data_IF_717669109655
#
_entry.id   IF_717669109655
#
_cell.length_a   1.000
_cell.length_b   1.000
_cell.length_c   1.000
_cell.angle_alpha   90.00
_cell.angle_beta   90.00
_cell.angle_gamma   90.00
#
_symmetry.space_group_name_H-M   'P 1'
#
loop_
_entity.id
_entity.type
_entity.pdbx_description
1 polymer ?
#
# COMPACT_ATOMS: atom_id res chain seq x y z
N UNK A 1 21.83 11.92 -13.07
CA UNK A 1 21.27 11.04 -11.91
C UNK A 1 20.46 11.38 -11.32
N UNK A 2 19.44 12.93 -10.91
CA UNK A 2 17.99 12.77 -10.96
C UNK A 2 17.07 12.25 -11.97
N UNK A 3 17.23 12.25 -13.20
CA UNK A 3 16.56 11.94 -14.13
C UNK A 3 16.44 10.56 -14.29
N UNK A 4 17.38 10.07 -14.06
CA UNK A 4 17.30 8.31 -14.12
C UNK A 4 16.60 8.00 -12.67
N UNK A 5 16.71 8.90 -11.58
CA UNK A 5 15.95 8.04 -9.98
C UNK A 5 14.05 8.36 -10.25
N UNK A 6 14.37 9.75 -11.14
CA UNK A 6 12.69 9.87 -11.23
C UNK A 6 11.94 8.78 -12.21
N UNK A 7 12.72 9.05 -13.82
CA UNK A 7 12.35 7.76 -14.29
C UNK A 7 11.90 5.84 -14.03
N UNK A 8 13.12 5.85 -13.09
CA UNK A 8 12.74 4.57 -11.82
C UNK A 8 11.44 5.34 -10.78
N UNK A 9 11.50 6.17 -10.35
CA UNK A 9 10.10 6.54 -8.97
C UNK A 9 8.84 6.14 -10.26
N UNK A 10 8.92 6.44 -10.88
CA UNK A 10 7.64 6.55 -12.09
C UNK A 10 6.98 5.10 -12.31
N UNK A 11 8.41 4.53 -12.76
CA UNK A 11 8.09 3.30 -12.80
C UNK A 11 7.82 2.25 -12.06
N UNK A 12 8.63 2.11 -11.32
CA UNK A 12 8.27 1.66 -9.58
C UNK A 12 7.14 2.01 -9.47
N UNK A 13 6.07 3.26 -9.53
CA UNK A 13 4.87 3.83 -8.84
C UNK A 13 4.02 2.77 -9.70
N UNK A 14 4.05 3.01 -11.28
CA UNK A 14 2.76 2.68 -12.32
C UNK A 14 3.03 0.96 -11.68
N UNK A 15 3.98 0.14 -11.44
CA UNK A 15 4.14 -1.33 -11.00
C UNK A 15 3.38 -1.35 -9.82
N UNK A 16 3.77 -0.56 -8.33
CA UNK A 16 2.71 -0.59 -7.17
C UNK A 16 1.08 -0.17 -7.41
N UNK A 17 0.82 0.53 -8.32
CA UNK A 17 -0.16 0.75 -8.85
C UNK A 17 -1.12 -0.13 -9.57
N UNK A 18 -0.62 -0.89 -10.48
CA UNK A 18 -1.53 -1.82 -10.83
C UNK A 18 -1.14 -3.60 -9.93
N UNK A 19 -0.25 -3.45 -9.23
CA UNK A 19 0.15 -4.18 -8.12
C UNK A 19 -0.79 -4.40 -6.75
N UNK A 20 -0.86 -3.61 -6.39
CA UNK A 20 -1.39 -3.02 -5.26
C UNK A 20 -2.83 -3.31 -4.94
N UNK A 21 -4.28 -3.62 -6.57
CA UNK A 21 -5.40 -4.34 -6.20
C UNK A 21 -5.13 -5.61 -6.55
N UNK A 22 -4.03 -6.03 -6.71
CA UNK A 22 -3.80 -7.67 -7.68
C UNK A 22 -3.06 -8.27 -5.98
N UNK A 23 -2.44 -7.68 -5.59
CA UNK A 23 -1.65 -7.93 -4.45
C UNK A 23 -3.05 -8.31 -3.06
N UNK A 24 -4.01 -7.46 -3.03
CA UNK A 24 -5.03 -7.33 -2.23
C UNK A 24 -6.11 -8.25 -2.41
N UNK A 25 -6.28 -8.37 -3.49
CA UNK A 25 -7.28 -9.53 -3.87
C UNK A 25 -6.52 -11.21 -3.64
N UNK A 26 -5.32 -11.21 -4.20
CA UNK A 26 -4.67 -12.43 -4.21
C UNK A 26 -4.98 -13.07 -2.59
N UNK A 27 -4.54 -11.98 -2.21
CA UNK A 27 -3.67 -11.94 -0.40
C UNK A 27 -5.39 -12.44 0.46
N UNK A 28 -6.30 -12.25 -0.10
CA UNK A 28 -7.61 -12.44 0.61
C UNK A 28 -8.19 -13.41 0.31
N UNK A 29 -7.78 -13.66 -1.65
CA UNK A 29 -8.47 -15.23 -1.93
C UNK A 29 -7.54 -16.42 -1.36
N UNK A 30 -6.20 -16.34 -1.52
CA UNK A 30 -5.59 -17.26 -1.26
C UNK A 30 -5.60 -17.33 0.06
N UNK A 31 -5.75 -16.95 0.97
CA UNK A 31 -5.39 -16.61 2.72
C UNK A 31 -4.33 -16.70 2.74
N UNK A 32 -3.23 -15.45 2.88
CA UNK A 32 -2.01 -16.21 2.77
C UNK A 32 -0.87 -15.39 2.13
N UNK A 33 0.18 -15.30 1.95
CA UNK A 33 1.55 -14.51 1.51
C UNK A 33 1.31 -14.69 0.34
N UNK A 34 1.40 -14.22 -0.55
CA UNK A 34 2.20 -14.74 -2.20
C UNK A 34 2.71 -14.02 -2.85
N UNK A 35 3.27 -14.38 -4.18
CA UNK A 35 4.03 -14.14 -4.67
C UNK A 35 3.72 -12.01 -5.53
N UNK A 36 2.40 -12.05 -5.73
CA UNK A 36 1.84 -10.64 -5.56
C UNK A 36 1.87 -9.99 -4.46
N UNK A 37 1.90 -9.60 -3.36
CA UNK A 37 1.93 -9.24 -2.33
C UNK A 37 3.29 -8.96 -2.24
N UNK A 38 4.42 -9.98 -2.23
CA UNK A 38 5.41 -9.32 -2.14
C UNK A 38 6.26 -8.80 -3.34
N UNK A 39 5.70 -9.07 -4.48
CA UNK A 39 5.96 -7.71 -5.92
C UNK A 39 5.67 -6.44 -5.17
N UNK A 40 4.01 -6.11 -4.49
CA UNK A 40 3.81 -5.10 -4.01
C UNK A 40 4.40 -4.49 -3.18
N UNK A 41 4.88 -5.41 -2.48
CA UNK A 41 6.03 -4.89 -1.27
C UNK A 41 7.54 -4.20 -1.62
N UNK A 42 7.50 -4.85 -2.43
CA UNK A 42 9.52 -4.64 -3.03
C UNK A 42 8.74 -3.20 -4.04
N UNK A 43 8.08 -3.27 -4.73
CA UNK A 43 7.80 -2.15 -5.67
C UNK A 43 7.54 -1.33 -4.74
N UNK A 44 6.91 -1.04 -4.00
CA UNK A 44 6.58 -0.20 -3.09
C UNK A 44 7.73 0.59 -1.90
N UNK A 45 8.84 -0.62 -1.55
CA UNK A 45 9.68 -0.35 -1.04
C UNK A 45 10.55 0.53 -1.93
N UNK A 46 10.50 0.31 -3.68
CA UNK A 46 11.48 0.79 -4.10
C UNK A 46 10.94 2.04 -4.54
N UNK A 47 9.74 2.51 -4.53
CA UNK A 47 9.31 3.95 -4.49
C UNK A 47 9.42 4.47 -3.28
N UNK A 48 9.50 4.28 -1.97
CA UNK A 48 9.96 4.88 -0.95
C UNK A 48 11.66 5.32 -1.21
N UNK A 49 12.22 4.66 -1.34
CA UNK A 49 13.57 4.39 -1.48
C UNK A 49 14.03 5.48 -2.12
N UNK A 50 13.72 5.75 -3.99
CA UNK A 50 14.18 6.08 -5.02
C UNK A 50 13.21 7.79 -4.12
N UNK A 51 12.09 7.99 -3.74
CA UNK A 51 11.68 9.37 -3.15
C UNK A 51 12.88 9.70 -1.88
N UNK A 52 13.48 9.00 -0.88
CA UNK A 52 14.23 8.94 0.06
C UNK A 52 15.62 9.74 -0.94
N UNK A 53 16.20 8.81 -1.76
CA UNK A 53 17.29 9.52 -2.50
C UNK A 53 16.84 10.88 -3.11
N UNK A 54 15.56 11.10 -3.60
CA UNK A 54 15.40 13.20 -4.17
C UNK A 54 15.46 13.98 -3.13
N UNK A 55 14.63 13.23 -1.78
CA UNK A 55 14.45 14.40 -0.78
C UNK A 55 15.95 15.25 -0.57
N UNK A 56 17.17 14.79 -0.62
CA UNK A 56 18.42 15.78 -0.40
C UNK A 56 18.58 16.47 -1.53
N UNK A 57 18.57 16.14 -2.91
CA UNK A 57 18.19 17.32 -3.78
C UNK A 57 17.62 18.47 -4.09
N UNK A 58 16.07 18.20 -3.70
CA UNK A 58 15.49 19.59 -3.09
C UNK A 58 14.64 19.48 -2.06
N UNK A 59 15.86 19.75 -1.28
CA UNK A 59 15.44 19.63 0.61
C UNK A 59 14.24 20.75 1.16
N UNK A 60 14.52 21.84 0.37
CA UNK A 60 13.43 22.99 0.59
C UNK A 60 11.85 22.57 0.27
N UNK A 61 11.76 21.54 -0.89
CA UNK A 61 10.70 21.60 -1.37
C UNK A 61 9.99 20.46 -1.06
N UNK A 62 11.11 19.33 -0.77
CA UNK A 62 10.81 17.36 -0.79
C UNK A 62 10.70 17.61 0.56
N UNK A 63 10.95 18.17 1.81
CA UNK A 63 11.44 17.86 3.45
C UNK A 63 10.23 16.38 3.75
N UNK A 64 8.88 16.97 3.30
CA UNK A 64 7.45 16.80 3.79
C UNK A 64 7.53 15.05 3.23
N UNK A 65 8.23 15.08 2.07
CA UNK A 65 8.25 13.28 1.42
C UNK A 65 9.35 12.11 2.47
N UNK A 66 10.12 12.63 3.41
CA UNK A 66 10.56 11.76 4.39
C UNK A 66 10.05 11.18 5.48
N UNK A 67 8.80 11.94 6.14
CA UNK A 67 7.89 11.22 7.13
C UNK A 67 6.75 10.47 6.20
N UNK A 68 6.62 10.73 5.33
CA UNK A 68 5.52 10.08 4.22
C UNK A 68 6.19 8.56 3.88
N UNK A 69 7.37 8.66 3.33
CA UNK A 69 7.71 7.52 2.94
C UNK A 69 7.92 6.28 3.78
N UNK A 70 8.77 7.07 4.99
CA UNK A 70 8.86 5.64 6.38
C UNK A 70 7.06 5.57 6.71
N UNK A 71 6.12 6.46 6.91
CA UNK A 71 4.91 6.00 7.37
C UNK A 71 4.70 4.77 6.15
N UNK A 72 4.25 4.99 4.81
CA UNK A 72 3.97 4.23 4.16
C UNK A 72 4.75 2.85 3.65
N UNK A 73 6.10 2.78 4.08
CA UNK A 73 6.58 1.35 3.83
C UNK A 73 6.26 1.04 5.21
N UNK A 74 5.69 1.81 6.58
CA UNK A 74 5.57 0.78 7.95
C UNK A 74 4.06 -0.09 7.56
N UNK A 75 3.29 1.39 6.91
CA UNK A 75 2.03 0.41 6.48
C UNK A 75 2.26 -1.04 5.42
N UNK A 76 2.70 -0.82 4.96
CA UNK A 76 3.15 -2.24 3.55
C UNK A 76 3.74 -3.06 4.38
N UNK A 77 4.51 -2.90 5.11
CA UNK A 77 5.27 -4.03 6.06
C UNK A 77 4.45 -4.37 7.11
N UNK A 78 3.82 -4.29 7.53
CA UNK A 78 2.91 -4.67 8.94
C UNK A 78 1.56 -5.62 7.81
N UNK A 79 1.21 -4.64 6.79
CA UNK A 79 0.48 -5.45 5.86
C UNK A 79 1.12 -6.90 5.42
N UNK A 80 2.14 -6.63 4.88
CA UNK A 80 2.64 -7.85 5.03
C UNK A 80 3.17 -8.87 6.38
N UNK A 81 3.60 -8.44 7.06
CA UNK A 81 3.21 -9.62 7.88
C UNK A 81 2.26 -9.94 8.72
N UNK A 82 1.30 -9.27 8.36
CA UNK A 82 -0.38 -9.71 8.56
C UNK A 82 -1.26 -10.92 7.35
N UNK A 83 0.11 -11.00 6.64
CA UNK A 83 -0.19 -11.84 5.48
C UNK A 83 0.76 -13.05 5.82
N UNK A 84 1.59 -12.84 6.28
CA UNK A 84 2.72 -13.89 6.83
C UNK A 84 2.18 -14.91 8.23
N UNK A 85 1.51 -14.24 8.98
CA UNK A 85 1.07 -14.89 9.91
C UNK A 85 -0.58 -14.24 10.26
N UNK A 86 -1.26 -15.19 9.55
CA UNK A 86 -2.78 -15.25 9.69
C UNK A 86 -3.25 -15.65 10.74
N UNK A 87 -3.77 -14.46 11.54
CA UNK A 87 -3.84 -15.03 12.70
C UNK A 87 -6.05 -14.75 12.42
N UNK A 88 -6.53 -14.56 13.58
CA UNK A 88 -8.33 -14.12 13.62
C UNK A 88 -8.98 -13.04 12.67
N UNK A 89 -7.48 -11.95 13.06
CA UNK A 89 -8.46 -10.72 12.48
C UNK A 89 -7.16 -10.52 11.42
N UNK A 90 -6.42 -11.21 10.25
CA UNK A 90 -5.31 -11.12 9.45
C UNK A 90 -5.87 -10.05 8.20
N UNK A 91 -7.32 -10.03 7.33
CA UNK A 91 -7.43 -9.69 6.88
C UNK A 91 -7.78 -8.46 6.99
N UNK A 92 -8.25 -7.48 8.01
CA UNK A 92 -8.21 -6.39 8.33
C UNK A 92 -6.54 -5.79 8.66
N UNK A 93 -5.31 -6.17 9.29
CA UNK A 93 -3.99 -6.21 8.74
C UNK A 93 -3.14 -5.75 7.70
N UNK A 94 -3.90 -7.22 6.51
CA UNK A 94 -3.55 -6.65 4.66
C UNK A 94 -4.17 -5.47 4.49
N UNK A 95 -5.85 -5.81 4.67
CA UNK A 95 -6.77 -4.38 3.72
C UNK A 95 -5.68 -2.68 4.35
N UNK A 96 -5.44 -2.56 5.79
CA UNK A 96 -5.09 -1.49 6.34
C UNK A 96 -3.54 -1.59 5.80
N UNK A 97 -3.21 -2.36 6.31
CA UNK A 97 -1.51 -1.96 5.68
C UNK A 97 -1.48 -1.63 3.78
N UNK A 98 -1.51 -2.84 2.77
CA UNK A 98 -2.00 -2.57 1.75
C UNK A 98 -2.55 -1.62 1.24
N UNK A 99 -4.10 -1.88 1.52
CA UNK A 99 -4.84 -0.94 1.00
C UNK A 99 -4.45 0.85 1.78
N UNK A 100 -3.96 0.75 2.56
CA UNK A 100 -3.14 2.65 3.43
C UNK A 100 -2.38 2.69 2.49
N UNK A 101 -1.11 1.32 1.97
CA UNK A 101 -0.28 1.93 1.20
C UNK A 101 -0.44 2.48 -0.41
N UNK A 102 -1.44 1.52 -0.43
CA UNK A 102 -1.96 2.19 -2.01
C UNK A 102 -2.92 3.39 -2.27
N UNK A 103 -3.16 3.83 -1.37
CA UNK A 103 -4.48 4.98 -1.12
C UNK A 103 -3.23 6.21 -0.79
N UNK A 104 -1.92 6.05 -0.04
CA UNK A 104 -0.43 6.41 0.00
C UNK A 104 -0.18 7.51 -0.93
N UNK A 105 -0.21 5.96 -2.19
CA UNK A 105 0.56 6.40 -3.81
C UNK A 105 -0.16 7.02 -3.98
N UNK A 106 -1.88 6.86 -4.06
CA UNK A 106 -2.47 7.59 -4.91
C UNK A 106 -2.84 9.08 -4.84
N UNK A 107 -2.39 9.43 -2.99
CA UNK A 107 -2.29 10.67 -2.24
C UNK A 107 -1.11 11.44 -3.00
N UNK A 108 0.27 10.63 -3.13
CA UNK A 108 1.31 11.24 -3.40
C UNK A 108 1.19 11.47 -5.35
N UNK A 109 0.41 10.82 -6.13
CA UNK A 109 0.07 10.60 -7.06
C UNK A 109 -0.91 12.01 -7.67
N UNK A 110 -1.66 12.17 -6.79
CA UNK A 110 -2.56 13.82 -6.70
C UNK A 110 -2.17 15.24 -6.48
N UNK A 111 -1.48 14.90 -5.39
CA UNK A 111 -0.42 16.19 -4.58
C UNK A 111 0.33 16.73 -5.67
N UNK A 112 0.91 15.41 -6.43
CA UNK A 112 2.38 16.03 -7.31
C UNK A 112 1.82 16.73 -8.81
N UNK A 113 0.26 15.97 -9.00
CA UNK A 113 -0.54 16.11 -10.07
C UNK A 113 -0.99 17.57 -10.10
N UNK A 114 -1.89 18.37 -8.97
CA UNK A 114 -2.55 18.92 -8.43
C UNK A 114 -1.93 19.90 -7.34
N UNK A 115 -1.04 20.88 -7.32
CA UNK A 115 0.23 21.04 -6.20
C UNK A 115 -0.95 21.88 -6.06
N UNK A 116 -1.16 22.97 -6.09
CA UNK A 116 -2.26 24.03 -6.19
C UNK A 116 -4.03 23.57 -5.53
N UNK A 117 -4.44 22.41 -5.02
CA UNK A 117 -5.43 22.11 -4.63
C UNK A 117 -5.38 21.28 -3.30
N UNK A 118 -5.89 21.64 -2.12
CA UNK A 118 -5.47 21.44 -0.90
C UNK A 118 -6.28 19.92 -0.46
N UNK A 119 -7.43 19.99 -1.44
CA UNK A 119 -8.56 18.59 -1.74
C UNK A 119 -7.45 17.27 -1.69
N UNK A 120 -6.52 17.74 -2.76
CA UNK A 120 -5.85 16.77 -3.37
C UNK A 120 -5.14 15.86 -2.68
N UNK A 121 -5.13 16.21 -1.19
CA UNK A 121 -4.52 15.79 -0.15
C UNK A 121 -5.69 14.59 0.43
N UNK A 122 -7.12 15.73 0.53
CA UNK A 122 -8.13 14.78 1.27
C UNK A 122 -8.61 13.77 0.57
N UNK A 123 -9.07 14.12 -0.62
CA UNK A 123 -9.69 13.25 -1.64
C UNK A 123 -9.22 11.74 -1.52
N UNK A 124 -8.10 11.65 -2.21
CA UNK A 124 -7.69 10.25 -1.84
C UNK A 124 -7.54 9.45 -0.67
N UNK A 125 -7.57 10.12 0.84
CA UNK A 125 -7.18 9.99 1.87
C UNK A 125 -8.71 9.10 2.34
N UNK A 126 -9.70 10.21 2.68
CA UNK A 126 -10.95 9.94 2.59
C UNK A 126 -11.69 8.85 2.16
N UNK A 127 -11.38 9.20 0.87
CA UNK A 127 -12.27 8.34 0.12
C UNK A 127 -11.63 6.25 0.59
N UNK A 128 -10.11 6.49 0.10
CA UNK A 128 -9.40 5.43 0.64
C UNK A 128 -9.69 4.81 1.92
N UNK A 129 -9.31 5.07 2.89
CA UNK A 129 -10.06 5.01 3.91
C UNK A 129 -11.22 4.70 4.25
N UNK A 130 -12.26 5.23 4.20
CA UNK A 130 -14.04 5.11 4.04
C UNK A 130 -13.57 3.83 3.20
N UNK A 131 -13.95 3.37 2.29
CA UNK A 131 -13.43 1.90 0.93
C UNK A 131 -12.84 0.63 2.10
N UNK A 132 -11.63 0.78 2.81
CA UNK A 132 -10.67 0.00 3.51
C UNK A 132 -11.95 -0.18 4.79
N UNK A 133 -12.13 0.71 5.51
CA UNK A 133 -12.93 0.77 6.65
C UNK A 133 -14.54 -0.18 6.67
N UNK A 134 -14.97 0.16 5.97
CA UNK A 134 -16.50 -0.21 4.85
C UNK A 134 -15.66 -1.89 5.00
N UNK A 135 -14.67 -2.12 4.17
CA UNK A 135 -14.93 -3.63 3.61
C UNK A 135 -14.13 -4.65 5.28
N UNK A 136 -13.91 -3.88 6.21
CA UNK A 136 -13.19 -4.13 7.29
C UNK A 136 -14.58 -4.51 8.57
N UNK A 137 -15.95 -3.80 8.33
CA UNK A 137 -16.93 -3.85 8.90
C UNK A 137 -17.85 -4.70 8.10
N UNK A 138 -17.72 -4.91 6.71
CA UNK A 138 -18.74 -5.94 5.56
C UNK A 138 -17.64 -7.07 5.07
N UNK A 139 -17.08 -7.98 6.30
CA UNK A 139 -15.94 -8.63 5.75
C UNK A 139 -16.94 -10.16 4.65
N UNK A 140 -16.05 -9.90 3.44
CA UNK A 140 -16.63 -11.64 2.99
C UNK A 140 -16.79 -12.52 3.90
N UNK A 141 -17.82 -13.23 3.93
CA UNK A 141 -17.93 -14.25 4.94
C UNK A 141 -16.83 -15.76 3.90
N UNK A 142 -15.91 -15.53 2.85
CA UNK A 142 -15.38 -16.13 2.32
C UNK A 142 -13.47 -16.00 3.01
N UNK A 143 -13.41 -14.75 3.74
CA UNK A 143 -12.82 -14.10 5.02
C UNK A 143 -12.47 -14.71 5.75
N UNK A 144 -13.99 -14.80 6.63
CA UNK A 144 -13.91 -14.92 7.81
C UNK A 144 -14.08 -16.80 8.42
N UNK A 145 -14.13 -17.33 7.42
CA UNK A 145 -14.62 -18.99 7.83
C UNK A 145 -13.53 -19.24 8.10
N UNK A 146 -13.24 -19.77 9.35
CA UNK A 146 -11.93 -20.70 9.68
C UNK A 146 -12.51 -21.86 8.95
N UNK A 147 -11.12 -22.50 8.82
CA UNK A 147 -10.58 -23.64 8.32
C UNK A 147 -11.14 -25.18 9.74
N UNK A 148 -12.51 -25.43 10.16
CA UNK A 148 -12.98 -26.04 11.25
C UNK A 148 -11.97 -27.13 10.70
N UNK A 149 -10.58 -26.96 12.38
CA UNK A 149 -9.59 -27.90 12.70
C UNK A 149 -10.51 -29.63 12.92
N UNK A 150 -10.49 -29.98 11.79
CA UNK A 150 -11.13 -31.30 11.92
C UNK A 150 -11.90 -31.92 10.38
N UNK A 151 -11.57 -31.51 9.68
CA UNK A 151 -12.54 -32.14 8.19
C UNK A 151 -10.82 -32.66 7.44
N UNK A 152 -10.68 -33.61 7.71
CA UNK A 152 -9.88 -34.66 7.04
C UNK A 152 -10.95 -34.99 5.32
N UNK A 153 -9.75 -35.47 4.55
CA UNK A 153 -10.97 -35.93 3.31
C UNK A 153 -11.17 -37.25 3.29
#
# INVERSE_FOLDING_TARGET
>A
MRDIALILHVLAGILAVLFGPLAIVLTLRRRGLNWAGEVYHWTLALVCLTALVMVPYDWSRLWYFWPITIATYLFVYLGQRAAEAPGGLWYRGVLRGYGGGWVALWTAIAVVSLPHQWWAWLLPIVIGTAVIEWLCFNPSPSWTRQAQPGATP
#
